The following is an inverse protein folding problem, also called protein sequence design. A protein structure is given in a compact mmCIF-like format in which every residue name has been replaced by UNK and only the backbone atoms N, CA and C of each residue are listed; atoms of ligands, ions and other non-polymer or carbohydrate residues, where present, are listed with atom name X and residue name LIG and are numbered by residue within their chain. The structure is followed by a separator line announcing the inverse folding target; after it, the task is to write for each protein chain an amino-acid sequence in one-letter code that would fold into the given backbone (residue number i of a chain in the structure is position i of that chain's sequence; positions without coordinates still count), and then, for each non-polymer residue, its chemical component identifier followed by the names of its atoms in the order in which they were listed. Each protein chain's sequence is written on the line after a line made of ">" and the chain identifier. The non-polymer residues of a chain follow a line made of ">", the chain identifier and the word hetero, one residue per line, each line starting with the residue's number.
data_IF_123568077118
#
_entry.id   IF_123568077118
#
_cell.length_a   1.000
_cell.length_b   1.000
_cell.length_c   1.000
_cell.angle_alpha   90.00
_cell.angle_beta   90.00
_cell.angle_gamma   90.00
#
_symmetry.space_group_name_H-M   'P 1'
#
loop_
_entity.id
_entity.type
_entity.pdbx_description
1 polymer ?
#
# COMPACT_ATOMS: atom_id res chain seq x y z
N UNK A 1 89.65 20.32 21.48
CA UNK A 1 88.83 19.52 20.90
C UNK A 1 87.56 19.31 22.01
N UNK A 2 86.91 19.34 21.54
CA UNK A 2 85.89 19.42 22.68
C UNK A 2 84.56 17.88 22.25
N UNK A 3 84.14 16.98 23.06
CA UNK A 3 83.93 16.20 22.76
C UNK A 3 82.38 16.54 23.55
N UNK A 4 81.31 16.85 22.41
CA UNK A 4 79.69 17.36 23.25
C UNK A 4 78.54 15.96 23.14
N UNK A 5 78.43 15.96 24.45
CA UNK A 5 77.80 14.46 25.45
C UNK A 5 76.35 14.64 24.89
N UNK A 6 75.85 13.07 24.21
CA UNK A 6 74.42 13.15 24.21
C UNK A 6 73.68 13.17 25.16
N UNK A 7 72.69 13.07 25.47
CA UNK A 7 71.40 13.66 26.16
C UNK A 7 70.80 11.83 26.27
N UNK A 8 70.90 10.86 27.00
CA UNK A 8 70.15 10.30 27.16
C UNK A 8 68.60 10.00 26.99
N UNK A 9 67.63 9.69 25.93
CA UNK A 9 65.68 9.80 26.25
C UNK A 9 65.69 8.63 26.97
N UNK A 10 64.68 9.60 27.97
CA UNK A 10 64.15 8.38 28.82
C UNK A 10 62.94 8.09 28.57
N UNK A 11 62.44 6.83 28.34
CA UNK A 11 61.15 5.99 28.30
C UNK A 11 60.30 6.68 28.66
N UNK A 12 59.20 7.21 27.70
CA UNK A 12 57.77 7.80 27.88
C UNK A 12 56.81 6.58 28.87
N UNK A 13 57.07 6.97 30.28
CA UNK A 13 56.17 6.12 31.43
C UNK A 13 54.44 6.37 30.73
N UNK A 14 53.91 5.46 30.22
CA UNK A 14 52.60 5.28 29.75
C UNK A 14 51.99 5.08 31.28
N UNK A 15 51.08 6.37 30.88
CA UNK A 15 50.49 6.97 31.92
C UNK A 15 49.29 5.90 31.71
N UNK A 16 49.12 4.97 33.68
CA UNK A 16 47.89 4.04 33.38
C UNK A 16 46.37 5.15 33.44
N UNK A 17 46.71 6.39 33.58
CA UNK A 17 46.16 7.26 33.58
C UNK A 17 45.23 7.10 31.57
N UNK A 18 45.72 7.08 30.63
CA UNK A 18 45.57 6.59 29.52
C UNK A 18 44.27 5.58 29.03
N UNK A 19 45.22 4.55 29.94
CA UNK A 19 43.73 2.90 30.05
C UNK A 19 42.77 3.78 30.31
N UNK A 20 42.44 3.95 31.57
CA UNK A 20 41.61 4.08 32.14
C UNK A 20 40.69 5.54 31.41
N UNK A 21 41.21 6.50 30.43
CA UNK A 21 40.32 7.20 29.61
C UNK A 21 39.77 6.85 28.29
N UNK A 22 40.42 5.58 28.12
CA UNK A 22 39.85 5.16 26.73
C UNK A 22 38.88 3.77 27.55
N UNK A 23 39.16 3.53 28.40
CA UNK A 23 38.08 2.25 28.75
C UNK A 23 36.69 3.12 29.04
N UNK A 24 36.76 4.52 29.74
CA UNK A 24 35.86 5.22 30.34
C UNK A 24 34.89 5.72 28.93
N UNK A 25 35.79 6.05 27.65
CA UNK A 25 35.32 6.30 26.48
C UNK A 25 34.52 5.44 25.91
N UNK A 26 35.06 4.10 26.00
CA UNK A 26 34.42 2.54 25.78
C UNK A 26 32.92 2.21 25.89
N UNK A 27 32.94 2.65 27.48
CA UNK A 27 31.75 2.23 28.76
C UNK A 27 30.59 3.52 28.35
N UNK A 28 31.30 4.59 27.73
CA UNK A 28 30.10 5.76 27.46
C UNK A 28 29.79 5.61 26.05
N UNK A 29 30.44 4.74 25.38
CA UNK A 29 29.32 4.28 24.13
C UNK A 29 29.19 3.07 23.93
N UNK A 30 28.63 2.83 24.98
CA UNK A 30 27.82 1.46 24.66
C UNK A 30 26.48 1.13 25.18
N UNK A 31 25.58 2.71 25.43
CA UNK A 31 24.42 3.10 25.79
C UNK A 31 24.34 3.46 24.20
N UNK A 32 24.74 3.91 23.06
CA UNK A 32 24.43 4.10 21.51
C UNK A 32 24.46 3.03 21.14
N UNK A 33 23.29 2.11 21.62
CA UNK A 33 23.23 0.26 21.15
C UNK A 33 23.23 0.26 19.86
N UNK A 34 23.75 -0.35 18.93
CA UNK A 34 24.01 -0.90 17.74
C UNK A 34 22.33 -1.64 18.29
N UNK A 35 21.56 -1.12 17.24
CA UNK A 35 19.76 -1.36 17.64
C UNK A 35 19.75 -2.89 16.54
N UNK A 36 20.25 -3.51 17.00
CA UNK A 36 19.48 -5.11 16.44
C UNK A 36 18.67 -5.60 15.79
N UNK A 37 19.03 -5.16 14.55
CA UNK A 37 17.49 -5.42 14.01
C UNK A 37 16.84 -6.71 13.87
N UNK A 38 17.61 -7.80 14.35
CA UNK A 38 17.04 -9.07 15.09
C UNK A 38 16.04 -9.25 16.26
N UNK A 39 16.24 -8.29 16.74
CA UNK A 39 15.48 -7.93 18.20
C UNK A 39 14.36 -7.34 18.35
N UNK A 40 13.39 -8.01 17.04
CA UNK A 40 12.15 -7.54 17.53
C UNK A 40 11.32 -7.35 18.31
N UNK A 41 11.34 -6.89 19.01
CA UNK A 41 9.96 -6.37 20.02
C UNK A 41 8.52 -7.85 19.44
N UNK A 42 8.56 -8.89 20.41
CA UNK A 42 7.17 -9.50 19.81
C UNK A 42 6.02 -8.80 19.38
N UNK A 43 5.57 -9.06 18.25
CA UNK A 43 4.27 -8.66 18.14
C UNK A 43 3.72 -8.12 19.01
N UNK A 44 3.06 -6.60 19.21
CA UNK A 44 1.94 -6.05 19.56
C UNK A 44 0.73 -7.08 19.18
N UNK A 45 0.18 -7.69 20.06
CA UNK A 45 -0.83 -8.90 20.02
C UNK A 45 -1.50 -8.21 19.04
N UNK A 46 -1.95 -8.26 17.22
CA UNK A 46 -2.50 -7.45 16.67
C UNK A 46 -4.42 -8.37 16.90
N UNK A 47 -4.47 -9.15 17.69
CA UNK A 47 -5.55 -9.56 17.89
C UNK A 47 -6.41 -8.34 18.66
N UNK A 48 -6.02 -7.73 19.79
CA UNK A 48 -7.04 -6.49 20.33
C UNK A 48 -7.30 -5.34 19.79
N UNK A 49 -6.15 -5.11 18.72
CA UNK A 49 -6.57 -3.85 18.16
C UNK A 49 -7.65 -4.31 17.19
N UNK A 50 -7.30 -5.41 16.48
CA UNK A 50 -8.44 -6.37 15.51
C UNK A 50 -9.53 -6.23 15.64
N UNK A 51 -9.89 -6.73 17.13
CA UNK A 51 -10.81 -6.74 17.50
C UNK A 51 -12.36 -5.70 17.69
N UNK A 52 -11.47 -4.70 18.24
CA UNK A 52 -12.64 -3.15 17.98
C UNK A 52 -12.95 -2.62 16.89
N UNK A 53 -11.84 -3.05 15.80
CA UNK A 53 -12.40 -2.56 14.69
C UNK A 53 -13.46 -3.49 13.35
N UNK A 54 -13.27 -4.83 13.96
CA UNK A 54 -14.77 -5.41 13.15
C UNK A 54 -15.84 -5.09 14.18
N UNK A 55 -16.00 -4.43 14.94
CA UNK A 55 -17.63 -3.93 15.36
C UNK A 55 -18.03 -2.79 14.99
N UNK A 56 -17.23 -2.21 13.77
CA UNK A 56 -17.28 -0.64 13.11
C UNK A 56 -18.02 -0.85 12.39
N UNK A 57 -18.87 -0.35 11.51
CA UNK A 57 -19.57 -0.11 10.54
C UNK A 57 -18.69 -0.14 9.56
N UNK A 58 -18.94 -1.45 8.36
CA UNK A 58 -18.66 -1.27 7.40
C UNK A 58 -17.99 -0.18 6.26
N UNK A 59 -18.46 0.72 6.43
CA UNK A 59 -18.17 2.25 5.27
C UNK A 59 -16.76 2.54 6.30
N UNK A 60 -16.45 2.70 7.99
CA UNK A 60 -15.65 2.61 8.70
C UNK A 60 -14.59 1.96 8.39
N UNK A 61 -14.36 0.60 8.29
CA UNK A 61 -13.58 0.39 7.58
C UNK A 61 -12.79 0.21 6.39
N UNK A 62 -13.67 0.27 5.62
CA UNK A 62 -13.38 0.88 4.34
C UNK A 62 -12.41 2.08 4.49
N UNK A 63 -13.25 3.22 5.20
CA UNK A 63 -11.98 4.30 5.35
C UNK A 63 -11.11 3.66 6.21
N UNK A 64 -10.99 3.45 6.91
CA UNK A 64 -9.49 2.68 7.72
C UNK A 64 -8.52 1.84 6.66
N UNK A 65 -9.27 1.10 5.56
CA UNK A 65 -7.91 0.36 4.62
C UNK A 65 -7.57 1.57 4.02
N UNK A 66 -8.32 2.52 3.55
CA UNK A 66 -7.94 3.46 2.19
C UNK A 66 -7.02 4.55 2.98
N UNK A 67 -7.43 4.67 4.02
CA UNK A 67 -6.30 5.84 4.89
C UNK A 67 -4.95 5.17 5.71
N UNK A 68 -5.45 3.45 5.06
CA UNK A 68 -3.60 2.59 5.69
C UNK A 68 -3.00 3.01 4.55
N UNK A 69 -3.63 2.43 3.57
CA UNK A 69 -3.04 2.13 2.09
C UNK A 69 -2.44 3.71 1.55
N UNK A 70 -3.27 5.16 2.07
CA UNK A 70 -2.40 6.16 1.29
C UNK A 70 -1.64 6.52 2.44
N UNK A 71 -1.27 6.06 3.65
CA UNK A 71 0.08 6.20 4.50
C UNK A 71 1.36 5.49 3.72
N UNK A 72 1.12 4.22 3.70
CA UNK A 72 1.89 3.40 3.68
C UNK A 72 2.40 4.02 1.92
N UNK A 73 1.85 4.18 0.91
CA UNK A 73 2.47 4.78 -0.30
C UNK A 73 3.10 5.84 -0.09
N UNK A 74 3.03 6.52 1.00
CA UNK A 74 3.26 8.17 1.08
C UNK A 74 4.53 7.96 1.62
N UNK A 75 4.80 7.12 2.83
CA UNK A 75 5.85 7.05 3.52
C UNK A 75 6.79 6.22 2.96
N UNK A 76 6.15 5.23 1.88
CA UNK A 76 7.00 4.25 0.55
C UNK A 76 7.73 4.99 -0.26
N UNK A 77 6.88 6.39 -1.00
CA UNK A 77 7.54 7.20 -1.87
C UNK A 77 8.70 7.93 -1.15
N UNK A 78 8.01 8.82 -0.17
CA UNK A 78 9.22 9.64 0.52
C UNK A 78 10.38 9.01 1.29
N UNK A 79 10.05 7.65 1.50
CA UNK A 79 10.93 6.97 2.17
C UNK A 79 11.48 7.22 4.14
N UNK A 80 11.20 5.60 4.36
CA UNK A 80 11.16 5.69 5.94
C UNK A 80 12.62 6.66 7.03
N UNK A 81 12.69 7.41 6.64
CA UNK A 81 14.12 8.56 7.00
C UNK A 81 13.57 9.04 8.46
N UNK A 82 12.50 8.95 8.90
CA UNK A 82 12.59 9.30 10.61
C UNK A 82 11.92 8.34 11.19
N UNK A 83 12.02 7.87 12.69
CA UNK A 83 11.23 7.27 13.24
C UNK A 83 9.89 7.97 13.30
N UNK A 84 9.52 8.96 12.78
CA UNK A 84 7.96 9.31 13.45
C UNK A 84 7.45 8.39 11.76
N UNK A 85 8.11 8.36 10.72
CA UNK A 85 7.46 7.98 9.39
C UNK A 85 7.75 6.27 9.45
N UNK A 86 8.39 5.94 10.42
CA UNK A 86 8.73 3.99 10.39
C UNK A 86 7.12 4.11 11.54
N UNK A 87 6.96 4.73 12.59
CA UNK A 87 5.82 4.58 13.53
C UNK A 87 4.45 4.61 12.08
N UNK A 88 4.37 5.85 11.66
CA UNK A 88 3.32 5.78 10.67
C UNK A 88 2.93 4.54 10.16
N UNK A 89 4.56 4.16 9.28
CA UNK A 89 4.06 3.04 8.62
C UNK A 89 3.77 1.63 9.45
N UNK A 90 4.20 2.07 10.96
CA UNK A 90 4.02 0.30 11.63
C UNK A 90 2.41 0.67 11.92
N UNK A 91 1.52 1.71 12.44
CA UNK A 91 0.59 1.90 12.60
C UNK A 91 -0.54 1.36 11.19
N UNK A 92 -0.27 1.98 10.58
CA UNK A 92 -0.83 2.05 8.89
C UNK A 92 -0.58 -0.03 8.66
N UNK A 93 0.28 -0.26 8.90
CA UNK A 93 0.54 -1.84 8.50
C UNK A 93 -0.69 -2.31 9.42
N UNK A 94 -0.55 -2.14 10.98
CA UNK A 94 -1.33 -2.85 12.04
C UNK A 94 -3.04 -3.01 11.73
N UNK A 95 -3.06 -1.42 10.83
CA UNK A 95 -4.52 -1.65 10.61
C UNK A 95 -5.07 -1.64 9.62
N UNK A 96 -3.78 -1.87 8.61
CA UNK A 96 -4.06 -3.29 7.81
C UNK A 96 -4.66 -4.61 8.25
N UNK A 97 -3.83 -5.21 8.72
CA UNK A 97 -3.85 -6.46 9.34
C UNK A 97 -4.97 -6.80 9.97
N UNK A 98 -5.42 -5.55 10.65
CA UNK A 98 -6.32 -5.41 11.81
C UNK A 98 -7.79 -5.34 11.53
N UNK A 99 -8.18 -4.94 9.83
CA UNK A 99 -9.55 -4.89 9.20
C UNK A 99 -9.45 -5.94 8.70
N UNK A 100 -8.23 -6.84 8.38
CA UNK A 100 -8.72 -7.89 7.10
C UNK A 100 -9.18 -9.15 8.06
N UNK A 101 -10.22 -9.63 6.95
CA UNK A 101 -10.64 -11.31 7.76
C UNK A 101 -10.65 -11.88 6.92
N UNK A 102 -9.19 -12.70 8.14
CA UNK A 102 -7.83 -13.58 7.35
C UNK A 102 -8.21 -14.95 6.86
N UNK A 103 -9.89 -15.26 7.58
CA UNK A 103 -10.49 -16.60 7.30
C UNK A 103 -10.55 -16.63 5.98
N UNK A 104 -11.48 -15.41 6.06
CA UNK A 104 -12.21 -15.02 4.43
C UNK A 104 -11.22 -14.72 3.22
N UNK A 105 -10.00 -14.39 3.99
CA UNK A 105 -8.79 -13.88 2.55
C UNK A 105 -8.14 -15.48 2.37
N UNK A 106 -7.89 -16.13 3.67
CA UNK A 106 -7.69 -18.15 3.36
C UNK A 106 -8.54 -18.67 2.17
N UNK A 107 -10.07 -18.47 2.67
CA UNK A 107 -10.80 -19.16 1.94
C UNK A 107 -11.12 -18.70 0.37
N UNK A 108 -10.96 -17.48 0.67
CA UNK A 108 -11.01 -16.69 -1.30
C UNK A 108 -10.06 -17.46 -1.65
N UNK A 109 -8.88 -17.11 -1.17
CA UNK A 109 -7.11 -17.67 -1.99
C UNK A 109 -7.52 -18.84 -2.43
N UNK A 110 -7.38 -20.27 -1.54
CA UNK A 110 -7.57 -21.45 -1.44
C UNK A 110 -9.04 -21.63 -2.57
N UNK A 111 -9.78 -21.07 -2.87
CA UNK A 111 -10.46 -21.18 -3.89
C UNK A 111 -9.99 -20.99 -5.12
N UNK A 112 -9.28 -20.09 -5.38
CA UNK A 112 -8.76 -19.57 -6.83
C UNK A 112 -7.22 -20.51 -7.22
N UNK A 113 -6.35 -20.65 -5.86
CA UNK A 113 -4.92 -21.31 -6.26
C UNK A 113 -5.16 -22.37 -5.81
N UNK A 114 -5.78 -23.34 -4.45
CA UNK A 114 -5.54 -24.36 -3.90
C UNK A 114 -5.52 -24.47 -2.58
N UNK A 115 -5.61 -25.16 -1.83
CA UNK A 115 -5.42 -24.98 0.40
C UNK A 115 -3.61 -25.42 0.21
N UNK A 116 -3.12 -24.36 1.32
CA UNK A 116 -1.80 -24.86 2.03
C UNK A 116 -1.54 -26.03 1.98
N UNK A 117 -0.39 -26.41 2.03
CA UNK A 117 0.34 -27.71 2.84
C UNK A 117 0.74 -27.30 4.28
N UNK A 118 0.47 -26.83 4.97
CA UNK A 118 0.79 -26.32 6.44
C UNK A 118 -0.07 -25.23 6.82
N UNK A 119 -0.28 -24.86 7.92
CA UNK A 119 -0.54 -23.87 8.78
C UNK A 119 0.42 -22.50 8.81
N UNK A 120 1.70 -23.07 8.53
CA UNK A 120 2.76 -21.85 8.63
C UNK A 120 2.83 -21.32 7.55
N UNK A 121 2.02 -22.39 6.00
CA UNK A 121 2.19 -21.56 4.84
C UNK A 121 0.72 -20.90 4.37
N UNK A 122 -0.31 -20.89 5.30
CA UNK A 122 -1.39 -20.73 5.24
C UNK A 122 -1.14 -19.23 5.58
N UNK A 123 -0.66 -18.85 6.87
CA UNK A 123 -0.13 -17.75 7.82
C UNK A 123 0.19 -16.52 6.85
N UNK A 124 1.06 -17.27 6.32
CA UNK A 124 2.24 -16.22 5.37
C UNK A 124 1.80 -15.81 4.26
N UNK A 125 0.96 -16.80 3.62
CA UNK A 125 0.09 -16.42 2.38
C UNK A 125 -1.10 -15.13 2.78
N UNK A 126 -2.19 -15.40 3.33
CA UNK A 126 -2.90 -14.91 4.05
C UNK A 126 -1.85 -13.08 4.46
N UNK A 127 -0.77 -13.33 5.00
CA UNK A 127 -0.06 -12.00 5.39
C UNK A 127 0.12 -11.59 4.44
N UNK A 128 0.90 -12.07 3.60
CA UNK A 128 1.36 -11.80 2.15
C UNK A 128 0.48 -11.29 1.34
N UNK A 129 -1.04 -11.85 1.13
CA UNK A 129 -2.24 -11.27 0.99
C UNK A 129 -2.56 -9.99 0.90
N UNK A 130 -2.79 -9.67 2.41
CA UNK A 130 -2.91 -8.01 3.34
C UNK A 130 -1.83 -7.62 2.67
N UNK A 131 -0.92 -7.55 3.01
CA UNK A 131 0.16 -6.57 2.96
C UNK A 131 0.61 -6.55 1.22
N UNK A 132 -0.45 -7.30 0.38
CA UNK A 132 -0.41 -6.42 -0.88
C UNK A 132 -1.20 -5.81 -1.73
N UNK A 133 -2.27 -5.19 -0.61
CA UNK A 133 -3.31 -5.19 -1.13
C UNK A 133 -2.95 -3.19 -1.19
N UNK A 134 -1.69 -2.45 -0.50
CA UNK A 134 -1.50 -1.14 -1.17
C UNK A 134 -0.99 -0.88 -2.31
N UNK A 135 0.06 -1.90 -2.47
CA UNK A 135 0.27 -1.79 -3.90
C UNK A 135 -0.56 -2.82 -5.31
N UNK A 136 -1.57 -3.08 -4.78
CA UNK A 136 -2.99 -3.12 -5.93
C UNK A 136 -3.52 -1.65 -6.06
N UNK A 137 -3.29 -1.14 -4.70
CA UNK A 137 -4.10 0.39 -4.95
C UNK A 137 -3.39 1.53 -5.33
N UNK A 138 -1.59 1.56 -4.79
CA UNK A 138 -1.34 2.65 -5.23
C UNK A 138 -0.67 4.13 -5.80
N UNK A 139 -1.06 3.57 -7.01
CA UNK A 139 -1.42 4.20 -8.44
C UNK A 139 -2.79 5.17 -7.84
N UNK A 140 -3.89 4.45 -7.91
CA UNK A 140 -5.17 5.26 -7.49
C UNK A 140 -5.85 5.76 -6.20
N UNK A 141 -4.87 5.05 -5.38
CA UNK A 141 -5.05 5.81 -4.07
C UNK A 141 -5.43 7.69 -3.48
N UNK A 142 -4.20 8.25 -4.83
CA UNK A 142 -4.30 9.54 -4.72
C UNK A 142 -5.65 10.50 -4.62
N UNK A 143 -6.04 9.54 -5.73
CA UNK A 143 -6.91 9.77 -6.67
C UNK A 143 -8.44 9.71 -5.98
N UNK A 144 -8.64 9.08 -4.95
CA UNK A 144 -9.58 8.84 -4.36
C UNK A 144 -10.54 9.95 -3.53
N UNK A 145 -11.73 9.83 -3.87
CA UNK A 145 -12.62 11.35 -3.19
C UNK A 145 -12.51 10.73 -1.72
N UNK A 146 -12.34 12.31 -1.03
CA UNK A 146 -13.27 12.07 0.73
C UNK A 146 -13.92 11.64 1.38
N UNK A 147 -15.10 11.78 -0.28
CA UNK A 147 -16.48 11.26 0.04
C UNK A 147 -16.51 9.44 -0.54
N UNK A 148 -16.31 9.21 0.64
CA UNK A 148 -16.53 7.27 0.28
C UNK A 148 -18.22 7.20 -0.36
N UNK A 149 -18.27 6.90 -1.54
CA UNK A 149 -19.88 6.61 -2.53
C UNK A 149 -20.62 5.64 -1.92
N UNK A 150 -21.82 6.00 -1.41
CA UNK A 150 -22.67 5.09 -0.67
C UNK A 150 -22.36 3.63 -1.09
N UNK A 151 -22.39 2.27 -0.45
CA UNK A 151 -22.34 1.25 -0.99
C UNK A 151 -23.00 0.71 -1.82
N UNK A 152 -23.20 0.12 -2.96
CA UNK A 152 -23.62 -0.54 -3.95
C UNK A 152 -23.69 -2.10 -3.16
N UNK A 153 -25.04 -2.11 -2.52
CA UNK A 153 -25.12 -3.44 -1.95
C UNK A 153 -25.52 -4.53 -3.21
N UNK A 154 -24.13 -5.18 -3.65
CA UNK A 154 -24.49 -6.10 -4.57
C UNK A 154 -25.34 -7.28 -3.49
N UNK A 155 -26.55 -7.46 -3.92
CA UNK A 155 -27.08 -8.39 -3.42
C UNK A 155 -26.23 -9.53 -4.44
N UNK A 156 -25.16 -10.76 -4.05
CA UNK A 156 -24.81 -11.43 -5.63
C UNK A 156 -25.05 -11.83 -6.65
N UNK A 157 -24.98 -10.86 -7.69
CA UNK A 157 -25.62 -11.18 -9.15
C UNK A 157 -24.32 -11.52 -9.42
N UNK A 158 -23.85 -12.90 -9.47
CA UNK A 158 -22.63 -13.56 -10.52
C UNK A 158 -21.80 -13.22 -10.25
N UNK A 159 -20.78 -13.29 -8.51
CA UNK A 159 -19.52 -14.57 -8.85
C UNK A 159 -20.28 -16.01 -8.44
N UNK A 160 -20.18 -16.86 -9.27
CA UNK A 160 -20.33 -18.32 -8.75
C UNK A 160 -20.13 -18.55 -7.57
N UNK A 161 -21.09 -17.95 -6.31
CA UNK A 161 -20.73 -18.24 -5.06
C UNK A 161 -21.64 -19.42 -4.58
N UNK A 162 -20.93 -20.63 -4.67
CA UNK A 162 -21.71 -21.84 -4.00
C UNK A 162 -21.72 -21.51 -2.69
N UNK A 163 -21.62 -20.63 -1.40
CA UNK A 163 -21.36 -20.46 -0.28
C UNK A 163 -22.22 -20.12 0.19
N UNK A 164 -23.18 -20.48 1.51
CA UNK A 164 -24.08 -19.97 2.34
C UNK A 164 -24.55 -19.23 2.52
N UNK A 165 -25.31 -17.74 3.12
CA UNK A 165 -25.38 -17.13 4.90
C UNK A 165 -24.75 -16.39 5.17
N UNK A 166 -23.33 -15.99 5.23
CA UNK A 166 -22.82 -14.68 5.65
C UNK A 166 -22.78 -13.55 4.58
N UNK A 167 -23.26 -12.40 5.14
CA UNK A 167 -23.62 -11.28 4.43
C UNK A 167 -22.83 -10.52 4.25
N UNK A 168 -22.58 -10.27 2.53
CA UNK A 168 -21.26 -9.96 1.42
C UNK A 168 -21.41 -8.25 1.40
N UNK A 169 -20.89 -7.85 1.21
CA UNK A 169 -20.91 -5.73 0.94
C UNK A 169 -20.07 -5.83 0.29
N UNK A 170 -19.95 -5.46 -1.09
CA UNK A 170 -19.01 -4.34 -1.60
C UNK A 170 -19.04 -3.00 -1.90
N UNK A 171 -17.75 -2.58 -1.56
CA UNK A 171 -17.62 -0.47 -1.42
C UNK A 171 -17.17 -0.69 -3.17
N UNK A 172 -17.45 -0.10 -3.96
CA UNK A 172 -17.33 0.29 -5.28
C UNK A 172 -16.60 2.29 -5.10
N UNK A 173 -15.20 2.26 -4.92
CA UNK A 173 -14.91 3.31 -5.05
C UNK A 173 -14.45 4.04 -6.04
N UNK A 174 -14.77 5.12 -6.38
CA UNK A 174 -14.13 5.80 -8.01
C UNK A 174 -13.03 6.36 -7.46
N UNK A 175 -11.98 6.02 -8.20
CA UNK A 175 -10.60 6.74 -7.85
C UNK A 175 -10.59 7.53 -9.50
N UNK A 176 -10.14 8.77 -9.17
CA UNK A 176 -9.81 9.35 -10.56
C UNK A 176 -8.67 10.23 -10.63
N UNK A 177 -7.71 9.79 -11.39
CA UNK A 177 -6.02 10.73 -11.63
C UNK A 177 -6.43 12.04 -12.99
N UNK A 178 -7.23 13.20 -12.26
CA UNK A 178 -7.21 14.22 -13.06
C UNK A 178 -6.22 14.91 -13.91
N UNK A 179 -4.85 14.80 -12.95
CA UNK A 179 -3.83 15.36 -13.52
C UNK A 179 -3.07 14.15 -14.65
N UNK A 180 -3.01 12.68 -14.85
CA UNK A 180 -3.63 11.60 -15.69
C UNK A 180 -4.76 11.83 -16.70
N UNK A 181 -5.67 12.32 -16.38
CA UNK A 181 -6.64 12.66 -17.59
C UNK A 181 -6.25 14.04 -18.46
N UNK A 182 -5.73 14.85 -17.93
CA UNK A 182 -4.92 15.84 -18.60
C UNK A 182 -4.35 15.55 -19.52
N UNK A 183 -2.92 14.92 -18.70
CA UNK A 183 -1.88 14.87 -19.59
C UNK A 183 -2.43 13.44 -20.81
N UNK A 184 -2.99 12.92 -20.62
CA UNK A 184 -3.69 11.61 -21.77
C UNK A 184 -4.73 12.68 -22.68
N UNK A 185 -4.77 13.41 -22.51
CA UNK A 185 -5.71 14.69 -23.14
C UNK A 185 -5.09 15.40 -23.90
N UNK A 186 -3.91 15.53 -23.66
CA UNK A 186 -2.90 16.45 -24.27
C UNK A 186 -2.42 15.93 -25.51
N UNK A 187 -1.48 13.70 -24.82
CA UNK A 187 -1.25 13.07 -25.79
C UNK A 187 -2.34 12.81 -26.76
N UNK A 188 -3.68 12.74 -26.48
CA UNK A 188 -4.50 12.60 -27.96
C UNK A 188 -4.36 13.46 -28.83
N UNK A 189 -4.47 14.85 -28.32
CA UNK A 189 -4.20 16.02 -29.21
C UNK A 189 -3.10 15.87 -29.96
N UNK A 190 -2.01 15.94 -29.07
CA UNK A 190 -0.44 15.70 -30.28
C UNK A 190 -0.61 14.35 -31.36
N UNK A 191 -1.10 13.38 -30.75
CA UNK A 191 -1.83 12.45 -31.80
C UNK A 191 -2.44 12.68 -33.04
N UNK A 192 -3.93 13.39 -32.49
CA UNK A 192 -4.27 14.22 -33.60
C UNK A 192 -3.93 15.38 -34.94
N UNK A 193 -2.91 15.10 -34.79
CA UNK A 193 -2.19 16.24 -35.77
C UNK A 193 -0.17 15.30 -35.92
N UNK A 194 -0.12 14.22 -35.63
CA UNK A 194 0.86 13.61 -35.94
C UNK A 194 0.91 12.50 -37.29
N UNK A 195 1.60 12.28 -38.07
CA UNK A 195 1.42 11.64 -39.43
C UNK A 195 2.05 10.39 -39.11
N UNK A 196 1.49 9.42 -39.69
CA UNK A 196 2.07 8.08 -39.93
C UNK A 196 3.42 7.77 -41.53
N UNK A 197 3.87 6.72 -41.21
CA UNK A 197 4.94 6.61 -42.15
C UNK A 197 4.75 6.81 -43.58
N UNK A 198 3.35 6.50 -44.31
CA UNK A 198 3.15 7.39 -45.30
C UNK A 198 2.35 8.78 -45.47
N UNK A 199 2.85 9.68 -44.50
CA UNK A 199 2.24 10.88 -44.38
C UNK A 199 1.25 11.45 -44.22
N UNK A 200 -0.07 10.18 -43.81
CA UNK A 200 -1.20 10.45 -43.16
C UNK A 200 -1.31 11.16 -42.21
N UNK A 201 -2.58 11.54 -41.37
CA UNK A 201 -3.05 11.80 -39.74
C UNK A 201 -3.34 10.78 -39.38
N UNK A 202 -2.65 10.55 -38.19
CA UNK A 202 -3.13 9.74 -37.18
C UNK A 202 -4.83 9.84 -37.16
N UNK A 203 -5.86 8.74 -36.97
CA UNK A 203 -6.99 8.93 -36.87
C UNK A 203 -7.84 8.61 -35.57
N UNK A 204 -7.85 9.74 -34.52
CA UNK A 204 -8.42 8.76 -33.68
C UNK A 204 -9.57 7.60 -33.47
N UNK A 205 -9.35 7.18 -32.83
CA UNK A 205 -9.72 5.50 -33.00
C UNK A 205 -9.16 4.41 -33.41
N UNK A 206 -8.33 5.21 -34.87
CA UNK A 206 -7.56 3.54 -35.55
C UNK A 206 -6.38 3.00 -34.64
N UNK A 207 -6.08 2.09 -34.75
CA UNK A 207 -5.14 1.25 -34.30
C UNK A 207 -3.57 1.68 -34.33
N UNK A 208 -3.62 2.60 -35.41
CA UNK A 208 -2.52 3.37 -35.31
C UNK A 208 -2.08 4.64 -34.32
N UNK A 209 -3.93 5.34 -33.90
CA UNK A 209 -3.42 6.22 -32.94
C UNK A 209 -3.24 5.64 -31.61
N UNK A 210 -4.21 4.48 -31.63
CA UNK A 210 -4.19 4.02 -30.07
C UNK A 210 -3.01 3.76 -29.89
N UNK A 211 -1.76 2.91 -30.93
CA UNK A 211 -0.82 2.29 -30.38
C UNK A 211 0.48 3.03 -30.12
N UNK A 212 0.12 4.86 -31.11
CA UNK A 212 0.75 6.09 -30.56
C UNK A 212 0.49 6.50 -29.13
N UNK A 213 -0.51 6.90 -28.89
CA UNK A 213 -1.20 7.26 -27.75
C UNK A 213 -0.43 6.24 -26.61
N UNK A 214 -0.88 4.95 -26.80
CA UNK A 214 -0.58 3.80 -25.69
C UNK A 214 0.97 4.39 -25.60
N UNK A 215 2.00 4.16 -26.34
CA UNK A 215 3.49 4.40 -26.08
C UNK A 215 3.67 5.67 -25.96
N UNK A 216 3.46 7.01 -26.03
CA UNK A 216 3.21 8.15 -25.41
C UNK A 216 3.13 8.20 -24.12
N UNK A 217 1.50 7.51 -23.67
CA UNK A 217 1.73 7.44 -22.10
C UNK A 217 2.28 6.79 -21.41
N UNK A 218 2.91 5.39 -22.15
CA UNK A 218 4.09 4.71 -21.38
C UNK A 218 5.38 5.46 -21.16
N UNK A 219 5.59 6.23 -22.32
CA UNK A 219 7.26 6.97 -21.90
C UNK A 219 6.48 8.21 -20.88
N UNK A 220 5.78 8.74 -20.56
CA UNK A 220 5.37 9.39 -19.51
C UNK A 220 5.40 8.76 -18.15
N UNK A 221 5.02 7.69 -18.26
CA UNK A 221 4.73 6.72 -17.22
C UNK A 221 3.72 6.84 -16.99
N UNK A 222 2.03 7.23 -17.74
CA UNK A 222 0.45 7.53 -17.66
C UNK A 222 -0.02 5.66 -17.83
N UNK A 223 -0.90 5.75 -17.25
CA UNK A 223 -2.08 4.67 -17.18
C UNK A 223 -2.69 5.09 -18.63
N UNK A 224 -3.08 4.25 -19.78
CA UNK A 224 -4.17 4.37 -20.68
C UNK A 224 -5.67 4.90 -19.97
N UNK A 225 -5.47 4.15 -19.17
CA UNK A 225 -6.96 4.53 -18.42
C UNK A 225 -6.76 5.08 -17.39
N UNK A 226 -6.95 6.35 -17.58
CA UNK A 226 -6.60 7.59 -16.04
C UNK A 226 -7.80 7.04 -15.37
N UNK A 227 -7.27 6.84 -13.37
CA UNK A 227 -8.57 6.04 -12.79
C UNK A 227 -9.02 4.60 -12.33
N UNK A 228 -9.58 4.27 -11.84
CA UNK A 228 -10.00 2.47 -11.91
C UNK A 228 -10.89 2.80 -10.45
N UNK A 229 -11.95 1.69 -10.57
CA UNK A 229 -12.82 0.78 -9.53
C UNK A 229 -12.08 0.72 -8.28
N UNK A 230 -12.27 1.10 -7.48
CA UNK A 230 -11.50 -0.18 -6.07
C UNK A 230 -12.48 -0.59 -5.84
N UNK A 231 -12.38 -1.95 -5.55
CA UNK A 231 -13.46 -2.59 -5.06
C UNK A 231 -13.43 -3.12 -3.67
N UNK A 232 -13.35 -3.12 -2.85
CA UNK A 232 -13.66 -3.62 -1.46
C UNK A 232 -14.46 -4.32 -1.00
N UNK A 233 -14.06 -5.83 -0.93
CA UNK A 233 -15.21 -6.32 -0.55
C UNK A 233 -14.78 -6.83 0.95
N UNK A 234 -16.40 -7.67 1.50
CA UNK A 234 -16.39 -7.79 2.80
C UNK A 234 -17.57 -8.40 3.46
N UNK A 235 -17.16 -9.08 4.33
CA UNK A 235 -17.98 -10.49 5.11
C UNK A 235 -18.10 -10.08 6.45
N UNK A 236 -19.54 -10.46 6.71
CA UNK A 236 -20.23 -10.77 8.13
C UNK A 236 -19.47 -11.82 8.72
N UNK A 237 -18.90 -11.52 9.99
CA UNK A 237 -18.62 -12.64 10.60
C UNK A 237 -18.93 -12.59 12.34
N UNK A 238 -18.85 -13.34 12.99
CA UNK A 238 -19.18 -13.34 14.72
C UNK A 238 -18.64 -12.26 15.31
N UNK A 239 -17.85 -11.90 14.70
CA UNK A 239 -16.87 -10.68 15.61
C UNK A 239 -17.22 -9.28 15.29
N UNK A 240 -18.26 -9.18 13.60
CA UNK A 240 -18.71 -7.91 12.80
C UNK A 240 -17.93 -8.47 11.25
N UNK A 241 -17.81 -7.17 11.10
CA UNK A 241 -17.34 -7.09 9.50
C UNK A 241 -15.67 -6.99 9.40
N UNK A 242 -15.36 -7.65 8.08
CA UNK A 242 -13.95 -7.78 8.00
C UNK A 242 -13.69 -7.81 6.39
N UNK A 243 -12.29 -7.26 6.26
CA UNK A 243 -12.47 -7.13 4.66
C UNK A 243 -11.37 -8.60 4.27
N UNK A 244 -12.46 -8.73 3.03
CA UNK A 244 -12.18 -10.05 2.62
C UNK A 244 -10.91 -10.36 1.00
N UNK A 245 -11.35 -8.74 0.29
CA UNK A 245 -10.56 -8.55 -0.96
C UNK A 245 -10.53 -7.46 -1.16
N UNK A 246 -9.16 -6.68 -1.53
CA UNK A 246 -8.95 -5.25 -2.37
C UNK A 246 -8.64 -5.52 -4.01
N UNK A 247 -9.81 -5.18 -4.70
CA UNK A 247 -9.11 -5.57 -6.24
C UNK A 247 -9.54 -4.36 -6.96
N UNK A 248 -9.13 -3.89 -8.22
CA UNK A 248 -9.04 -3.02 -9.54
C UNK A 248 -10.21 -3.29 -10.50
N UNK A 249 -11.40 -2.61 -11.02
CA UNK A 249 -12.27 -3.23 -11.99
C UNK A 249 -11.57 -2.01 -12.89
N UNK A 250 -12.43 -1.82 -14.14
CA UNK A 250 -12.52 -0.88 -14.83
C UNK A 250 -13.10 0.76 -14.53
N UNK A 251 -13.13 1.15 -14.75
CA UNK A 251 -14.10 2.96 -14.79
C UNK A 251 -14.72 2.66 -15.91
N UNK A 252 -16.19 1.92 -15.05
CA UNK A 252 -17.16 1.96 -16.49
C UNK A 252 -17.68 3.20 -16.54
N UNK A 253 -17.62 4.20 -17.48
CA UNK A 253 -18.48 5.44 -17.40
C UNK A 253 -19.73 5.18 -18.05
N UNK A 254 -20.09 3.83 -18.36
CA UNK A 254 -21.99 3.59 -18.51
C UNK A 254 -22.86 3.51 -17.43
N UNK A 255 -22.08 3.15 -15.93
CA UNK A 255 -22.81 3.16 -15.01
C UNK A 255 -23.24 4.39 -14.54
N UNK A 256 -24.37 4.93 -14.36
CA UNK A 256 -24.74 6.42 -13.54
C UNK A 256 -24.62 5.49 -12.16
N UNK A 257 -23.46 6.16 -11.52
CA UNK A 257 -23.48 5.89 -10.44
C UNK A 257 -24.96 6.44 -9.63
N UNK A 258 -25.66 5.61 -9.06
CA UNK A 258 -26.97 5.71 -8.64
C UNK A 258 -26.96 6.90 -7.11
N UNK A 259 -27.08 8.14 -8.02
CA UNK A 259 -27.28 9.35 -6.98
C UNK A 259 -28.49 8.84 -6.13
N UNK A 260 -28.28 8.62 -4.71
CA UNK A 260 -29.67 8.27 -3.97
C UNK A 260 -30.84 9.02 -4.92
N UNK A 261 -31.72 8.67 -4.87
CA UNK A 261 -32.96 9.44 -5.23
C UNK A 261 -33.54 9.92 -4.23
N UNK A 262 -33.24 11.05 -3.90
CA UNK A 262 -34.26 11.77 -2.65
C UNK A 262 -35.74 11.61 -3.61
N UNK A 263 -36.23 10.26 -3.02
CA UNK A 263 -38.00 10.92 -2.86
C UNK A 263 -38.10 10.45 -1.80
N UNK A 264 -38.45 11.45 -0.80
CA UNK A 264 -39.45 12.10 -0.52
C UNK A 264 -40.78 11.06 -1.03
N UNK A 265 -41.23 10.48 0.03
CA UNK A 265 -42.75 10.49 0.72
C UNK A 265 -42.77 10.39 2.66
#
# INVERSE_FOLDING_TARGET
>A
MTHANKPARSPLRRSTAWRYAAAALLILCLPLGCRDPRRKQPPRDPAVAGESLNRQEPAELVRALLEACRVLEQVGREGMKSPEAQAQFEEAEATLMAVADRNGVDEEYARVYGAARSDRARRRRVDGVIRSWPSVVARYISGVTSELPQPSIIQPHDYRLGIARNAHRVYRIVAREPEAEAALAEIRREAATTRNVRGELLRPGGDEYELWVRRRALERGLSPQPGALILVALRETTAGWGIVSVSLGPLDESQPLAQGEEQRE
#
